data_IF_934250712118
#
_entry.id   IF_934250712118
#
_cell.length_a   1.000
_cell.length_b   1.000
_cell.length_c   1.000
_cell.angle_alpha   90.00
_cell.angle_beta   90.00
_cell.angle_gamma   90.00
#
_symmetry.space_group_name_H-M   'P 1'
#
loop_
_entity.id
_entity.type
_entity.pdbx_description
1 polymer ?
#
# COMPACT_ATOMS: atom_id res chain seq x y z
N UNK A 1 -7.06 10.75 -38.85
CA UNK A 1 -6.63 9.05 -39.06
C UNK A 1 -5.87 8.99 -37.54
N UNK A 2 -6.33 9.59 -36.12
CA UNK A 2 -6.31 9.07 -35.53
C UNK A 2 -7.16 9.50 -34.51
N UNK A 3 -8.32 8.98 -34.58
CA UNK A 3 -9.63 9.43 -33.23
C UNK A 3 -8.60 8.55 -32.04
N UNK A 4 -8.56 9.79 -31.27
CA UNK A 4 -7.99 9.39 -29.76
C UNK A 4 -8.94 8.11 -29.36
N UNK A 5 -8.39 6.80 -29.21
CA UNK A 5 -9.65 5.75 -28.93
C UNK A 5 -9.43 5.83 -27.34
N UNK A 6 -9.16 6.80 -26.56
CA UNK A 6 -9.24 6.92 -25.15
C UNK A 6 -8.94 8.60 -25.01
N UNK A 7 -10.25 9.10 -24.42
CA UNK A 7 -10.33 10.74 -23.96
C UNK A 7 -9.41 11.06 -23.02
N UNK A 8 -8.45 12.24 -23.16
CA UNK A 8 -7.42 12.32 -22.29
C UNK A 8 -7.92 12.75 -20.72
N UNK A 9 -8.93 12.86 -20.40
CA UNK A 9 -9.47 13.03 -19.15
C UNK A 9 -9.85 11.30 -18.62
N UNK A 10 -10.11 10.90 -19.69
CA UNK A 10 -10.40 8.82 -19.19
C UNK A 10 -8.57 8.34 -19.16
N UNK A 11 -7.76 9.11 -20.01
CA UNK A 11 -6.29 8.50 -19.31
C UNK A 11 -5.52 9.38 -18.27
N UNK A 12 -5.81 10.70 -17.86
CA UNK A 12 -5.27 11.09 -16.56
C UNK A 12 -5.80 10.50 -15.41
N UNK A 13 -7.25 10.04 -15.91
CA UNK A 13 -7.75 9.45 -14.14
C UNK A 13 -7.64 8.10 -14.00
N UNK A 14 -7.21 7.38 -15.01
CA UNK A 14 -6.40 6.18 -14.93
C UNK A 14 -5.15 5.98 -14.89
N UNK A 15 -4.55 6.90 -15.04
CA UNK A 15 -2.91 6.94 -14.46
C UNK A 15 -2.96 7.57 -12.93
N UNK A 16 -3.53 8.18 -12.69
CA UNK A 16 -3.51 9.19 -11.26
C UNK A 16 -4.21 7.59 -10.13
N UNK A 17 -5.29 6.98 -10.70
CA UNK A 17 -5.96 6.00 -9.81
C UNK A 17 -5.28 4.94 -10.01
N UNK A 18 -3.91 4.72 -11.14
CA UNK A 18 -2.99 3.47 -10.78
C UNK A 18 -1.63 3.79 -10.06
N UNK A 19 -1.23 5.27 -10.49
CA UNK A 19 -0.56 5.42 -9.17
C UNK A 19 -0.78 5.32 -7.33
N UNK A 20 -1.97 5.82 -7.57
CA UNK A 20 -2.33 5.67 -6.14
C UNK A 20 -2.22 4.04 -5.32
N UNK A 21 -3.12 3.59 -6.28
CA UNK A 21 -3.25 1.83 -6.38
C UNK A 21 -1.72 1.22 -5.79
N UNK A 22 -0.83 1.69 -6.92
CA UNK A 22 0.66 0.62 -6.62
C UNK A 22 1.39 1.93 -5.53
N UNK A 23 1.20 2.58 -5.07
CA UNK A 23 1.90 3.47 -3.24
C UNK A 23 1.52 2.88 -2.71
N UNK A 24 0.16 2.99 -2.49
CA UNK A 24 -0.61 3.24 -1.17
C UNK A 24 -1.27 1.24 -0.93
N UNK A 25 -1.76 1.05 -1.91
CA UNK A 25 -2.09 -0.63 -1.59
C UNK A 25 -0.75 -1.42 -2.16
N UNK A 26 -0.22 -1.10 -2.50
CA UNK A 26 0.95 -2.11 -2.72
C UNK A 26 2.43 -1.82 -2.66
N UNK A 27 2.60 -0.98 -2.84
CA UNK A 27 4.55 -0.60 -2.24
C UNK A 27 4.24 -0.59 -0.84
N UNK A 28 3.59 0.71 -0.13
CA UNK A 28 3.44 0.81 1.47
C UNK A 28 3.09 -0.42 2.29
N UNK A 29 2.34 -1.46 1.78
CA UNK A 29 1.59 -2.73 2.44
C UNK A 29 2.57 -3.21 2.03
N UNK A 30 3.69 -3.49 1.18
CA UNK A 30 4.40 -4.73 0.95
C UNK A 30 5.37 -4.13 1.96
N UNK A 31 6.60 -3.60 1.81
CA UNK A 31 7.30 -3.22 2.33
C UNK A 31 7.42 -2.33 3.56
N UNK A 32 6.52 -1.44 3.85
CA UNK A 32 6.82 -1.21 5.56
C UNK A 32 5.49 -1.93 6.43
N UNK A 33 4.17 -2.65 5.71
CA UNK A 33 3.49 -3.32 6.65
C UNK A 33 4.08 -4.98 6.29
N UNK A 34 3.98 -5.61 5.36
CA UNK A 34 4.68 -7.06 5.42
C UNK A 34 6.01 -7.09 5.72
N UNK A 35 7.01 -6.75 5.30
CA UNK A 35 8.23 -6.94 5.48
C UNK A 35 8.70 -6.31 6.56
N UNK A 36 8.47 -4.87 6.89
CA UNK A 36 8.46 -3.72 8.20
C UNK A 36 7.91 -4.96 9.39
N UNK A 37 6.58 -5.72 9.50
CA UNK A 37 6.52 -6.18 10.67
C UNK A 37 6.98 -7.36 11.18
N UNK A 38 7.69 -8.42 9.77
CA UNK A 38 8.12 -9.22 10.20
C UNK A 38 9.56 -9.61 10.62
N UNK A 39 10.45 -8.41 9.55
CA UNK A 39 11.85 -8.26 9.41
C UNK A 39 12.16 -7.61 10.73
N UNK A 40 11.75 -6.34 11.06
CA UNK A 40 12.18 -5.58 12.17
C UNK A 40 12.63 -6.41 13.40
N UNK A 41 11.16 -7.07 13.96
CA UNK A 41 11.81 -8.15 15.24
C UNK A 41 12.41 -9.19 14.93
N UNK A 42 12.52 -9.63 14.00
CA UNK A 42 13.47 -10.35 13.75
C UNK A 42 15.16 -10.01 13.57
N UNK A 43 14.98 -8.76 13.08
CA UNK A 43 16.54 -7.85 13.46
C UNK A 43 16.97 -7.87 14.64
N UNK A 44 15.89 -7.33 14.97
CA UNK A 44 16.15 -7.00 16.76
C UNK A 44 16.13 -7.57 17.86
N UNK A 45 15.74 -9.12 17.51
CA UNK A 45 15.96 -10.45 18.66
C UNK A 45 14.75 -10.31 19.65
N UNK A 46 13.54 -9.56 19.15
CA UNK A 46 12.43 -9.12 20.04
C UNK A 46 11.24 -9.86 19.81
N UNK A 47 10.39 -10.63 20.57
CA UNK A 47 9.64 -11.41 20.02
C UNK A 47 8.24 -10.95 19.84
N UNK A 48 8.04 -9.21 19.72
CA UNK A 48 7.02 -8.94 19.02
C UNK A 48 7.01 -7.32 19.37
N UNK A 49 6.78 -6.33 18.67
CA UNK A 49 6.50 -5.04 18.51
C UNK A 49 6.33 -4.10 19.71
N UNK A 50 6.57 -2.90 20.25
CA UNK A 50 6.29 -2.38 21.91
C UNK A 50 4.09 -1.96 21.78
N UNK A 51 4.19 -2.14 20.45
CA UNK A 51 2.33 -1.95 20.43
C UNK A 51 1.85 -2.75 19.88
N UNK A 52 1.49 -3.74 19.84
CA UNK A 52 1.42 -4.76 19.06
C UNK A 52 -0.44 -4.59 18.70
N UNK A 53 -1.40 -4.18 19.19
CA UNK A 53 -2.74 -3.89 18.88
C UNK A 53 -2.83 -2.75 18.32
N UNK A 54 -1.80 -2.09 17.89
CA UNK A 54 -2.13 -0.46 16.94
C UNK A 54 -1.40 -1.07 15.84
N UNK A 55 -0.90 -1.63 15.67
CA UNK A 55 -0.41 -2.61 15.06
C UNK A 55 -0.80 -3.19 14.01
N UNK A 56 -2.33 -4.04 14.71
CA UNK A 56 -2.73 -4.61 14.06
C UNK A 56 -4.10 -3.91 13.92
N UNK A 57 -4.14 -2.66 14.10
CA UNK A 57 -5.32 -1.96 13.66
C UNK A 57 -4.68 -1.55 12.63
N UNK A 58 -3.79 -1.21 12.36
CA UNK A 58 -3.12 -0.71 10.94
C UNK A 58 -3.72 -1.14 9.72
N UNK A 59 -3.52 -2.88 9.68
CA UNK A 59 -3.96 -3.48 9.28
C UNK A 59 -5.38 -3.79 8.63
N UNK A 60 -5.95 -2.72 9.26
CA UNK A 60 -7.48 -3.17 9.64
C UNK A 60 -8.14 -1.67 8.93
N UNK A 61 -7.45 -0.26 8.98
CA UNK A 61 -7.80 0.56 8.49
C UNK A 61 -7.38 0.29 6.54
N UNK A 62 -6.34 -0.31 6.37
CA UNK A 62 -6.07 -0.48 5.46
C UNK A 62 -6.59 -1.33 4.03
N UNK A 63 -7.70 -1.93 4.68
CA UNK A 63 -8.97 -2.66 3.67
C UNK A 63 -10.10 -1.44 4.08
N UNK A 64 -10.26 -1.31 2.30
CA UNK A 64 -11.06 -0.31 2.08
C UNK A 64 -12.51 -0.99 2.92
N UNK A 65 -13.46 -0.04 3.38
CA UNK A 65 -14.67 -0.08 4.10
C UNK A 65 -15.67 0.20 3.06
#
# INVERSE_FOLDING_TARGET
PYYNVIPLEIYNCLVTSHGIAMIFFFLMPVLIGAFGNYLLPFFLGINDLVLPRLNSLSVWLMIPS
#
